data_IF_966242139627
#
_entry.id   IF_966242139627
#
_cell.length_a   1.000
_cell.length_b   1.000
_cell.length_c   1.000
_cell.angle_alpha   90.00
_cell.angle_beta   90.00
_cell.angle_gamma   90.00
#
_symmetry.space_group_name_H-M   'P 1'
#
loop_
_entity.id
_entity.type
_entity.pdbx_description
1 polymer ?
#
# COMPACT_ATOMS: atom_id res chain seq x y z
N UNK A 1 -7.36 -36.06 63.02
CA UNK A 1 -8.63 -35.64 62.19
C UNK A 1 -8.35 -33.93 61.89
N UNK A 2 -8.18 -34.08 60.69
CA UNK A 2 -7.52 -33.14 60.04
C UNK A 2 -8.51 -32.09 59.13
N UNK A 3 -8.61 -30.73 59.99
CA UNK A 3 -9.63 -29.99 58.51
C UNK A 3 -8.72 -28.37 58.85
N UNK A 4 -7.42 -28.48 58.22
CA UNK A 4 -7.04 -27.02 57.84
C UNK A 4 -6.17 -27.00 56.38
N UNK A 5 -6.78 -27.05 55.45
CA UNK A 5 -5.94 -26.55 54.41
C UNK A 5 -6.19 -26.49 52.95
N UNK A 6 -7.98 -25.79 53.05
CA UNK A 6 -8.25 -25.53 51.28
C UNK A 6 -8.86 -23.97 50.95
N UNK A 7 -8.22 -23.11 51.91
CA UNK A 7 -9.44 -21.86 51.95
C UNK A 7 -8.48 -20.86 51.01
N UNK A 8 -7.19 -20.73 51.28
CA UNK A 8 -6.30 -20.09 50.57
C UNK A 8 -6.10 -19.82 49.15
N UNK A 9 -5.81 -21.03 49.04
CA UNK A 9 -5.37 -21.27 47.33
C UNK A 9 -6.61 -21.21 46.46
N UNK A 10 -7.59 -22.01 46.97
CA UNK A 10 -8.57 -21.29 45.73
C UNK A 10 -9.36 -19.93 45.95
N UNK A 11 -9.24 -19.23 46.78
CA UNK A 11 -9.15 -17.70 47.08
C UNK A 11 -8.06 -17.22 46.02
N UNK A 12 -6.98 -17.49 45.79
CA UNK A 12 -5.90 -17.09 45.22
C UNK A 12 -6.38 -17.02 43.82
N UNK A 13 -6.41 -18.74 43.59
CA UNK A 13 -6.51 -18.79 42.06
C UNK A 13 -7.84 -18.40 41.54
N UNK A 14 -9.06 -17.84 42.00
CA UNK A 14 -10.50 -17.51 42.15
C UNK A 14 -10.21 -15.06 41.62
N UNK A 15 -9.16 -14.94 41.72
CA UNK A 15 -8.75 -13.47 41.71
C UNK A 15 -8.22 -13.32 40.55
N UNK A 16 -7.06 -14.72 40.19
CA UNK A 16 -6.94 -14.49 38.46
C UNK A 16 -7.92 -14.99 37.34
N UNK A 17 -8.60 -15.40 37.68
CA UNK A 17 -9.80 -15.89 36.34
C UNK A 17 -10.93 -14.52 35.83
N UNK A 18 -11.00 -13.77 36.85
CA UNK A 18 -11.76 -12.49 36.74
C UNK A 18 -11.51 -11.53 35.55
N UNK A 19 -11.71 -11.78 34.35
CA UNK A 19 -11.43 -11.54 32.42
C UNK A 19 -11.50 -10.04 33.04
N UNK A 20 -11.46 -9.39 33.62
CA UNK A 20 -11.21 -7.70 34.09
C UNK A 20 -10.09 -7.51 33.86
N UNK A 21 -9.23 -7.71 32.97
CA UNK A 21 -8.17 -6.93 32.09
C UNK A 21 -9.29 -5.59 31.66
N UNK A 22 -9.39 -4.76 33.01
CA UNK A 22 -9.54 -3.60 33.00
C UNK A 22 -8.11 -3.21 32.35
N UNK A 23 -8.06 -2.12 31.25
CA UNK A 23 -7.37 -1.24 30.68
C UNK A 23 -6.26 -0.81 32.11
N UNK A 24 -5.66 -1.41 32.37
CA UNK A 24 -5.11 -0.92 33.93
C UNK A 24 -4.07 0.24 33.06
N UNK A 25 -4.06 1.62 33.32
CA UNK A 25 -3.78 3.09 33.04
C UNK A 25 -2.11 2.12 33.39
N UNK A 26 -1.45 2.93 32.31
CA UNK A 26 -0.08 2.36 32.17
C UNK A 26 0.27 3.37 33.79
N UNK A 27 1.06 2.22 34.33
CA UNK A 27 1.03 3.09 35.97
C UNK A 27 2.55 4.19 35.33
N UNK A 28 1.64 5.65 35.79
CA UNK A 28 1.95 6.61 35.37
C UNK A 28 3.88 6.46 36.41
N UNK A 29 5.07 6.77 35.85
CA UNK A 29 6.15 6.75 36.11
C UNK A 29 6.00 7.63 36.78
N UNK A 30 6.50 8.16 37.92
CA UNK A 30 6.58 9.22 38.94
C UNK A 30 7.90 10.00 38.14
N UNK A 31 7.25 11.13 38.43
CA UNK A 31 8.69 11.88 37.74
C UNK A 31 9.61 12.71 38.43
N UNK A 32 10.64 12.24 38.48
CA UNK A 32 11.72 12.43 39.44
C UNK A 32 11.54 14.05 39.77
N UNK A 33 11.23 14.56 41.04
CA UNK A 33 11.14 16.05 41.58
C UNK A 33 13.30 16.11 41.40
N UNK A 34 13.24 17.37 40.08
CA UNK A 34 14.60 16.73 39.75
C UNK A 34 15.68 17.98 40.95
N UNK A 35 15.09 17.52 42.09
CA UNK A 35 16.36 18.22 43.11
C UNK A 35 17.00 16.60 44.14
N UNK A 36 18.12 16.74 43.05
CA UNK A 36 18.83 15.73 44.36
C UNK A 36 19.03 16.50 45.61
N UNK A 37 18.65 15.17 46.49
CA UNK A 37 18.26 16.75 48.24
C UNK A 37 19.96 16.63 48.42
N UNK A 38 20.00 18.16 48.71
CA UNK A 38 21.32 18.80 48.73
C UNK A 38 21.42 18.25 49.91
N UNK A 39 20.77 17.64 50.97
CA UNK A 39 21.35 16.80 52.17
C UNK A 39 21.99 15.27 51.72
N UNK A 40 22.35 15.14 50.89
CA UNK A 40 23.45 14.21 49.93
C UNK A 40 24.81 14.74 50.21
N UNK A 41 25.14 16.07 49.87
CA UNK A 41 25.89 16.59 49.91
C UNK A 41 26.70 17.21 51.68
N UNK A 42 25.78 16.87 52.58
CA UNK A 42 25.95 17.41 54.12
C UNK A 42 27.13 16.60 54.47
N UNK A 43 28.31 17.32 54.79
CA UNK A 43 29.48 16.57 55.75
C UNK A 43 28.95 16.05 57.34
N UNK A 44 29.04 14.95 57.39
CA UNK A 44 28.39 14.70 59.12
C UNK A 44 29.43 14.72 59.75
N UNK A 45 28.52 15.58 60.80
CA UNK A 45 29.46 15.84 62.38
C UNK A 45 29.71 15.02 63.61
N UNK A 46 28.56 13.86 63.11
CA UNK A 46 28.22 13.13 63.94
C UNK A 46 28.34 11.42 63.56
N UNK A 47 28.94 10.41 64.08
CA UNK A 47 28.52 9.06 63.91
C UNK A 47 27.18 8.72 63.59
N UNK A 48 26.26 9.00 64.22
CA UNK A 48 25.11 8.68 63.57
C UNK A 48 24.73 9.49 62.43
N UNK A 49 25.17 10.75 62.44
CA UNK A 49 25.25 10.89 60.82
C UNK A 49 25.55 9.89 59.71
N UNK A 50 26.81 9.51 59.65
CA UNK A 50 27.28 8.97 58.96
C UNK A 50 26.94 8.12 58.54
N UNK A 51 25.88 6.77 59.73
CA UNK A 51 25.17 5.84 59.61
C UNK A 51 23.72 6.25 58.71
N UNK A 52 23.13 7.10 59.17
CA UNK A 52 22.11 7.80 58.43
C UNK A 52 22.37 7.74 56.68
N UNK A 53 23.27 8.81 56.59
CA UNK A 53 24.02 9.08 55.33
C UNK A 53 24.12 7.51 54.48
N UNK A 54 24.74 6.72 55.12
CA UNK A 54 24.72 5.08 54.14
C UNK A 54 23.90 4.58 54.16
N UNK A 55 23.03 4.59 54.98
CA UNK A 55 21.67 3.92 54.79
C UNK A 55 20.10 4.75 53.63
N UNK A 56 20.69 6.24 53.62
CA UNK A 56 19.81 6.87 52.45
C UNK A 56 20.35 6.69 51.12
N UNK A 57 21.98 6.56 51.01
CA UNK A 57 22.81 6.12 49.81
C UNK A 57 22.18 4.54 49.18
N UNK A 58 22.56 3.99 50.00
CA UNK A 58 21.42 2.59 49.58
C UNK A 58 20.41 1.95 49.46
N UNK A 59 19.63 3.03 50.17
CA UNK A 59 18.32 3.29 49.76
C UNK A 59 18.05 3.97 48.29
N UNK A 60 18.74 4.83 47.67
CA UNK A 60 19.02 5.67 47.01
C UNK A 60 19.23 4.70 45.81
N UNK A 61 20.23 4.19 45.58
CA UNK A 61 20.58 2.82 44.97
C UNK A 61 19.98 2.20 44.44
N UNK A 62 19.37 1.32 45.59
CA UNK A 62 17.69 0.38 45.41
C UNK A 62 16.45 1.03 44.49
N UNK A 63 15.89 2.30 44.92
CA UNK A 63 15.14 2.93 44.66
C UNK A 63 15.55 3.47 43.15
N UNK A 64 16.89 3.72 42.63
CA UNK A 64 17.52 3.29 41.41
C UNK A 64 17.46 2.56 40.51
N UNK A 65 17.51 1.72 41.02
CA UNK A 65 17.58 0.00 40.14
C UNK A 65 16.23 -0.31 40.17
N UNK A 66 15.30 -0.15 41.37
CA UNK A 66 13.55 -0.44 41.10
C UNK A 66 13.41 -0.05 39.53
N UNK A 67 13.59 1.38 39.56
CA UNK A 67 12.99 2.53 38.42
C UNK A 67 13.84 2.01 37.45
N UNK A 68 14.69 1.45 36.95
CA UNK A 68 15.62 0.72 35.83
C UNK A 68 14.55 -0.60 36.02
N UNK A 69 14.49 -1.21 36.40
CA UNK A 69 13.81 -2.30 36.22
C UNK A 69 12.21 -2.34 35.65
N UNK A 70 11.43 -1.15 36.61
CA UNK A 70 10.41 -1.03 36.30
C UNK A 70 9.21 -0.27 34.56
N UNK A 71 10.82 0.76 34.26
CA UNK A 71 10.70 1.24 32.58
C UNK A 71 11.06 0.20 31.70
N UNK A 72 12.30 -1.08 31.97
CA UNK A 72 12.47 -2.04 31.30
C UNK A 72 11.27 -2.94 31.09
N UNK A 73 10.33 -3.02 32.51
CA UNK A 73 9.45 -3.94 32.32
C UNK A 73 7.93 -3.10 31.46
N UNK A 74 7.68 -1.55 31.84
CA UNK A 74 7.21 -1.33 30.50
C UNK A 74 7.53 -1.29 29.26
N UNK A 75 8.57 -0.67 29.15
CA UNK A 75 8.81 -1.23 27.38
C UNK A 75 8.65 -2.24 26.63
N UNK A 76 9.10 -3.79 27.39
CA UNK A 76 8.59 -4.89 27.54
C UNK A 76 7.47 -4.94 27.25
N UNK A 77 6.62 -4.79 27.86
CA UNK A 77 4.69 -4.69 27.92
C UNK A 77 4.13 -4.05 26.74
N UNK A 78 5.08 -2.82 26.77
CA UNK A 78 4.27 -2.33 25.23
C UNK A 78 4.50 -3.07 24.04
N UNK A 79 5.77 -3.33 23.72
CA UNK A 79 6.08 -4.23 22.64
C UNK A 79 5.39 -5.15 22.39
N UNK A 80 5.20 -6.01 23.59
CA UNK A 80 4.22 -7.28 23.83
C UNK A 80 2.67 -6.97 23.05
N UNK A 81 2.15 -5.46 23.46
CA UNK A 81 0.85 -5.27 23.36
C UNK A 81 0.79 -4.92 21.28
N UNK A 82 1.74 -4.48 21.35
CA UNK A 82 1.43 -3.73 20.26
C UNK A 82 2.09 -4.88 19.00
N UNK A 83 2.89 -6.34 19.51
CA UNK A 83 2.84 -7.82 18.29
C UNK A 83 1.84 -8.01 18.56
N UNK A 84 1.14 -7.94 19.82
CA UNK A 84 -0.54 -8.97 19.76
C UNK A 84 -1.08 -7.83 19.10
N UNK A 85 -1.10 -6.83 19.03
CA UNK A 85 -2.50 -6.51 18.24
C UNK A 85 -2.30 -6.55 16.59
N UNK A 86 -0.83 -6.50 16.16
CA UNK A 86 -0.40 -6.77 14.80
C UNK A 86 -0.50 -8.36 14.46
N UNK A 87 -0.32 -9.37 15.74
CA UNK A 87 -0.95 -10.66 15.38
C UNK A 87 -2.34 -10.75 15.17
N UNK A 88 -3.38 -10.43 15.82
CA UNK A 88 -4.40 -10.53 15.86
C UNK A 88 -5.10 -9.79 14.50
N UNK A 89 -4.42 -8.55 13.83
CA UNK A 89 -5.12 -8.18 12.75
C UNK A 89 -4.69 -8.96 11.48
N UNK A 90 -3.21 -9.94 11.51
CA UNK A 90 -2.95 -10.88 10.24
C UNK A 90 -4.02 -11.86 10.67
N UNK A 91 -4.46 -12.34 11.47
CA UNK A 91 -4.84 -13.12 11.67
C UNK A 91 -6.59 -12.63 11.07
N UNK A 92 -7.23 -11.55 11.92
CA UNK A 92 -8.28 -11.13 11.29
C UNK A 92 -8.43 -10.95 10.07
N UNK A 93 -7.31 -10.88 8.79
CA UNK A 93 -7.16 -10.56 8.08
C UNK A 93 -7.07 -11.89 6.90
N UNK A 94 -6.82 -12.74 7.80
CA UNK A 94 -6.24 -14.18 7.08
C UNK A 94 -7.33 -15.27 7.26
N UNK A 95 -8.12 -14.72 8.41
CA UNK A 95 -9.81 -15.25 8.63
C UNK A 95 -10.61 -14.65 7.75
N UNK A 96 -11.14 -13.65 7.51
CA UNK A 96 -11.81 -12.88 6.39
C UNK A 96 -11.65 -13.11 5.29
N UNK A 97 -9.87 -13.12 4.69
CA UNK A 97 -9.73 -13.50 3.73
C UNK A 97 -9.99 -15.03 2.97
N UNK A 98 -10.04 -15.88 4.08
CA UNK A 98 -10.09 -17.21 4.08
C UNK A 98 -11.85 -17.60 3.71
N UNK A 99 -13.00 -16.50 4.69
CA UNK A 99 -14.07 -16.95 4.78
C UNK A 99 -14.55 -16.41 3.23
N UNK A 100 -14.56 -15.30 2.07
CA UNK A 100 -13.98 -14.58 1.09
C UNK A 100 -13.54 -15.84 -0.29
N UNK A 101 -12.71 -16.83 0.47
CA UNK A 101 -12.27 -17.32 -0.75
C UNK A 101 -12.47 -18.90 -0.32
N UNK A 102 -13.56 -19.26 -0.62
CA UNK A 102 -14.11 -20.56 -0.40
C UNK A 102 -13.18 -21.46 -1.62
N UNK A 103 -12.56 -22.55 -1.31
CA UNK A 103 -11.68 -22.77 -2.28
C UNK A 103 -12.95 -23.34 -3.16
N UNK A 104 -12.05 -22.60 -4.46
CA UNK A 104 -13.15 -22.49 -5.73
C UNK A 104 -13.24 -24.22 -6.02
N UNK A 105 -14.28 -24.79 -6.54
CA UNK A 105 -14.50 -26.03 -6.25
C UNK A 105 -15.02 -27.14 -5.34
N UNK A 106 -15.40 -26.49 -4.52
CA UNK A 106 -15.55 -27.15 -2.91
C UNK A 106 -16.88 -26.63 -2.91
N UNK A 107 -17.96 -27.91 -3.03
CA UNK A 107 -19.24 -27.78 -2.70
C UNK A 107 -19.73 -27.77 -1.15
N UNK A 108 -18.86 -27.66 -0.22
CA UNK A 108 -19.07 -27.74 0.99
C UNK A 108 -17.73 -26.79 2.02
N UNK A 109 -17.97 -25.57 2.00
CA UNK A 109 -16.52 -24.66 2.48
C UNK A 109 -15.35 -25.07 3.38
N UNK A 110 -16.42 -26.20 4.36
CA UNK A 110 -16.11 -26.17 6.07
C UNK A 110 -15.20 -27.91 5.53
N UNK A 111 -14.70 -28.47 4.61
CA UNK A 111 -14.11 -29.46 4.79
C UNK A 111 -14.68 -30.73 5.50
N UNK A 112 -15.64 -30.28 6.19
CA UNK A 112 -15.81 -31.99 6.67
C UNK A 112 -16.74 -32.57 6.08
N UNK A 113 -16.86 -33.94 6.17
CA UNK A 113 -17.63 -34.96 5.49
C UNK A 113 -19.06 -34.68 5.81
N UNK A 114 -19.85 -34.45 5.01
CA UNK A 114 -21.22 -34.62 5.17
C UNK A 114 -21.65 -35.68 4.59
N UNK A 115 -23.00 -36.37 5.60
CA UNK A 115 -23.83 -37.45 5.03
C UNK A 115 -24.27 -37.37 3.60
N UNK A 116 -24.15 -37.96 2.66
CA UNK A 116 -24.32 -37.91 1.28
C UNK A 116 -25.55 -38.08 1.13
N UNK A 117 -26.62 -38.08 1.51
CA UNK A 117 -28.17 -39.16 1.48
C UNK A 117 -29.13 -38.25 1.90
N UNK A 118 -29.34 -36.98 1.84
CA UNK A 118 -29.90 -35.93 1.65
C UNK A 118 -30.98 -35.33 1.12
N UNK A 119 -31.89 -34.87 0.59
CA UNK A 119 -32.11 -34.20 -0.31
C UNK A 119 -31.82 -32.75 -0.46
N UNK A 120 -31.09 -32.19 0.79
CA UNK A 120 -30.35 -30.77 1.07
C UNK A 120 -29.34 -31.33 0.42
N UNK A 121 -28.71 -31.87 -0.06
CA UNK A 121 -27.01 -32.27 -0.60
C UNK A 121 -27.57 -32.07 -2.08
N UNK A 122 -28.57 -32.72 -2.25
CA UNK A 122 -28.65 -32.45 -3.74
C UNK A 122 -29.39 -31.28 -4.47
N UNK A 123 -29.96 -30.40 -3.44
CA UNK A 123 -30.26 -28.84 -3.65
C UNK A 123 -28.83 -28.47 -3.91
N UNK A 124 -28.00 -28.44 -2.85
CA UNK A 124 -26.97 -27.75 -3.14
C UNK A 124 -25.55 -28.05 -4.20
N UNK A 125 -26.02 -29.16 -4.88
CA UNK A 125 -25.20 -29.46 -6.08
C UNK A 125 -25.79 -28.82 -7.13
N UNK A 126 -27.03 -28.81 -7.11
CA UNK A 126 -27.93 -28.09 -8.14
C UNK A 126 -27.61 -26.58 -8.26
N UNK A 127 -27.36 -25.87 -6.91
CA UNK A 127 -27.14 -24.29 -6.89
C UNK A 127 -25.77 -24.62 -6.69
N UNK A 128 -24.79 -25.25 -6.95
CA UNK A 128 -23.03 -25.28 -6.83
C UNK A 128 -23.59 -25.19 -8.38
N UNK A 129 -23.66 -25.89 -9.18
CA UNK A 129 -23.66 -26.35 -10.85
C UNK A 129 -23.50 -24.79 -11.67
N UNK A 130 -25.50 -24.15 -11.02
CA UNK A 130 -26.23 -22.96 -11.74
C UNK A 130 -24.95 -21.48 -11.42
N UNK A 131 -24.44 -21.41 -10.09
CA UNK A 131 -23.58 -20.65 -9.81
C UNK A 131 -22.08 -20.99 -10.56
N UNK A 132 -21.53 -21.64 -10.99
CA UNK A 132 -20.51 -22.59 -11.61
C UNK A 132 -20.72 -21.75 -13.10
N UNK A 133 -21.84 -21.93 -13.25
CA UNK A 133 -22.25 -21.73 -14.96
C UNK A 133 -22.35 -20.10 -15.63
N UNK A 134 -23.33 -19.55 -13.70
CA UNK A 134 -23.21 -17.74 -14.28
C UNK A 134 -21.90 -17.36 -13.92
N UNK A 135 -21.07 -18.03 -13.20
CA UNK A 135 -19.73 -17.43 -13.15
C UNK A 135 -18.76 -17.11 -14.22
N UNK A 136 -18.80 -18.20 -14.96
CA UNK A 136 -18.35 -19.00 -16.14
C UNK A 136 -18.27 -17.98 -17.49
N UNK A 137 -20.40 -18.00 -17.21
CA UNK A 137 -20.85 -17.16 -18.48
C UNK A 137 -20.24 -15.47 -18.13
N UNK A 138 -20.07 -15.48 -17.27
CA UNK A 138 -19.52 -14.23 -16.30
C UNK A 138 -18.03 -13.24 -16.88
N UNK A 139 -17.37 -14.62 -16.48
CA UNK A 139 -16.04 -14.46 -17.00
C UNK A 139 -15.69 -14.38 -18.89
N UNK A 140 -16.59 -14.84 -19.55
CA UNK A 140 -16.93 -15.19 -21.08
C UNK A 140 -17.25 -13.89 -21.47
N UNK A 141 -18.41 -13.12 -20.79
CA UNK A 141 -18.64 -11.75 -21.06
C UNK A 141 -17.32 -10.56 -20.57
N UNK A 142 -16.87 -10.87 -19.63
CA UNK A 142 -15.40 -9.79 -19.21
C UNK A 142 -14.32 -10.11 -20.34
N UNK A 143 -14.25 -10.93 -20.65
CA UNK A 143 -13.35 -11.58 -21.63
C UNK A 143 -13.94 -10.59 -22.72
N UNK A 144 -14.77 -11.04 -23.55
CA UNK A 144 -15.42 -10.00 -24.77
C UNK A 144 -15.22 -8.91 -24.66
N UNK A 145 -15.67 -8.47 -23.36
CA UNK A 145 -15.74 -6.99 -23.16
C UNK A 145 -14.36 -6.04 -22.80
N UNK A 146 -13.04 -6.88 -23.03
CA UNK A 146 -11.98 -7.04 -22.80
C UNK A 146 -11.39 -6.56 -24.21
N UNK A 147 -11.66 -7.84 -24.81
CA UNK A 147 -11.37 -7.69 -26.58
C UNK A 147 -12.07 -6.60 -27.50
N UNK A 148 -13.20 -6.55 -27.07
CA UNK A 148 -13.74 -5.12 -27.72
C UNK A 148 -13.65 -3.75 -27.24
N UNK A 149 -12.78 -3.68 -25.73
CA UNK A 149 -11.93 -2.55 -25.33
C UNK A 149 -11.17 -2.54 -26.34
N UNK A 150 -9.85 -3.56 -26.54
CA UNK A 150 -8.67 -3.83 -26.74
C UNK A 150 -8.92 -3.43 -28.14
N UNK A 151 -9.88 -3.63 -29.03
CA UNK A 151 -10.04 -3.17 -30.89
C UNK A 151 -10.21 -1.52 -31.00
N UNK A 152 -10.85 -1.19 -29.71
CA UNK A 152 -11.43 -0.09 -29.99
C UNK A 152 -10.28 1.15 -29.65
N UNK A 153 -9.50 0.55 -28.75
CA UNK A 153 -8.25 1.33 -28.91
C UNK A 153 -6.82 1.08 -29.64
N UNK A 154 -6.92 -0.14 -30.38
CA UNK A 154 -6.37 0.05 -31.50
C UNK A 154 -6.79 0.87 -32.66
N UNK A 155 -8.01 1.03 -32.93
CA UNK A 155 -8.53 1.89 -34.07
C UNK A 155 -7.98 3.58 -33.28
N UNK A 156 -8.57 3.77 -32.05
CA UNK A 156 -8.24 4.77 -31.63
C UNK A 156 -7.01 5.29 -31.69
N UNK A 157 -5.57 4.88 -31.36
CA UNK A 157 -4.85 4.73 -32.17
C UNK A 157 -3.96 4.88 -33.08
N UNK A 158 -4.80 4.22 -34.43
CA UNK A 158 -4.28 4.37 -35.37
C UNK A 158 -4.80 5.62 -36.12
N UNK A 159 -6.62 6.43 -35.64
CA UNK A 159 -7.01 7.62 -35.75
C UNK A 159 -5.87 9.00 -35.05
N UNK A 160 -5.67 8.90 -33.93
CA UNK A 160 -4.48 9.21 -33.73
C UNK A 160 -3.17 9.59 -34.12
N UNK A 161 -2.61 8.44 -34.60
CA UNK A 161 -1.57 8.69 -35.80
C UNK A 161 -1.72 9.23 -36.92
N UNK A 162 -2.90 8.71 -37.37
CA UNK A 162 -3.31 9.80 -38.98
C UNK A 162 -3.21 11.02 -38.66
N UNK A 163 -3.91 11.28 -37.38
CA UNK A 163 -4.16 13.18 -37.52
C UNK A 163 -2.63 13.50 -37.06
N UNK A 164 -1.72 13.13 -36.51
CA UNK A 164 -0.32 13.65 -36.11
C UNK A 164 0.23 13.44 -37.54
N UNK A 165 0.56 12.74 -38.11
CA UNK A 165 1.03 12.62 -39.10
C UNK A 165 0.51 13.86 -40.46
N UNK A 166 -1.08 13.73 -40.55
CA UNK A 166 -1.42 14.76 -41.13
C UNK A 166 -0.94 16.47 -41.03
N UNK A 167 -0.96 16.60 -39.48
CA UNK A 167 -0.34 17.75 -38.89
C UNK A 167 1.08 18.03 -39.51
N UNK A 168 1.70 16.96 -39.30
CA UNK A 168 3.48 17.27 -39.61
C UNK A 168 3.79 17.47 -40.63
N UNK A 169 2.74 16.99 -41.71
CA UNK A 169 2.92 17.75 -43.03
C UNK A 169 2.03 18.85 -43.49
N UNK A 170 1.12 19.43 -42.57
CA UNK A 170 0.78 20.98 -42.96
C UNK A 170 1.89 21.92 -42.06
N UNK A 171 2.60 21.61 -40.58
CA UNK A 171 3.15 22.26 -40.10
C UNK A 171 4.87 22.42 -41.28
N UNK A 172 5.16 21.21 -41.86
CA UNK A 172 5.99 21.38 -42.83
C UNK A 172 6.20 22.42 -43.79
N UNK A 173 4.49 22.26 -44.65
CA UNK A 173 4.23 23.27 -45.63
C UNK A 173 3.93 24.87 -45.14
N UNK A 174 3.58 24.82 -43.62
CA UNK A 174 3.62 26.49 -43.36
C UNK A 174 5.15 26.58 -43.18
N UNK A 175 5.97 26.31 -42.79
CA UNK A 175 7.48 26.20 -42.66
C UNK A 175 7.93 26.77 -43.89
N UNK A 176 7.57 26.07 -44.77
CA UNK A 176 8.07 26.32 -46.03
C UNK A 176 7.56 27.45 -46.16
N UNK A 177 6.30 27.69 -46.26
CA UNK A 177 6.04 29.41 -46.46
C UNK A 177 6.16 30.53 -45.71
N UNK A 178 6.69 29.96 -44.64
CA UNK A 178 7.27 31.24 -43.64
C UNK A 178 8.44 31.26 -44.04
N UNK A 179 9.35 30.56 -44.39
CA UNK A 179 10.47 30.52 -45.03
C UNK A 179 10.82 31.33 -46.45
N UNK A 180 9.60 31.47 -46.73
CA UNK A 180 9.27 31.87 -48.18
C UNK A 180 9.09 33.62 -48.15
N UNK A 181 7.88 33.51 -47.23
CA UNK A 181 7.85 34.70 -46.99
C UNK A 181 8.91 35.63 -45.96
N UNK A 182 9.80 35.42 -44.84
CA UNK A 182 11.02 35.95 -44.33
C UNK A 182 11.92 36.36 -45.48
N UNK A 183 12.35 35.29 -46.72
CA UNK A 183 13.00 35.65 -47.75
C UNK A 183 12.43 36.75 -48.68
N UNK A 184 10.99 37.21 -48.48
CA UNK A 184 10.57 38.08 -49.75
C UNK A 184 10.87 39.21 -48.72
N UNK A 185 10.26 38.84 -47.24
CA UNK A 185 10.85 40.73 -45.59
C UNK A 185 12.10 40.93 -46.67
N UNK A 186 13.20 39.98 -46.59
CA UNK A 186 14.71 40.47 -46.42
C UNK A 186 15.07 41.32 -47.83
N UNK A 187 14.24 40.23 -48.76
CA UNK A 187 14.33 41.47 -49.73
C UNK A 187 14.02 42.42 -50.58
N UNK A 188 12.44 42.86 -49.61
CA UNK A 188 12.02 43.94 -49.74
C UNK A 188 12.41 44.97 -48.83
N UNK A 189 13.08 44.77 -47.96
CA UNK A 189 14.12 45.50 -46.49
C UNK A 189 15.43 45.84 -47.30
N UNK A 190 16.05 45.18 -47.85
CA UNK A 190 17.44 45.62 -49.01
C UNK A 190 16.84 46.60 -50.17
N UNK A 191 15.60 46.05 -50.99
CA UNK A 191 15.58 47.55 -51.87
C UNK A 191 15.00 48.66 -51.29
N UNK A 192 14.29 48.51 -50.38
CA UNK A 192 13.82 49.75 -49.35
C UNK A 192 15.38 50.54 -49.37
N UNK A 193 15.95 50.04 -48.38
CA UNK A 193 17.26 50.31 -47.96
C UNK A 193 18.09 51.51 -48.96
N UNK A 194 17.95 50.58 -50.89
CA UNK A 194 18.39 51.63 -51.71
C UNK A 194 17.32 52.34 -51.91
N UNK A 195 16.57 52.71 -51.62
CA UNK A 195 15.40 53.81 -52.19
C UNK A 195 14.32 53.14 -53.15
N UNK A 196 14.59 51.68 -53.58
CA UNK A 196 13.84 51.72 -54.82
C UNK A 196 12.52 51.27 -54.71
N UNK A 197 11.99 51.29 -53.00
CA UNK A 197 10.09 50.83 -52.85
C UNK A 197 10.26 51.66 -51.20
N UNK A 198 9.23 52.18 -51.33
CA UNK A 198 8.92 53.01 -49.98
C UNK A 198 7.49 52.44 -49.62
N UNK A 199 7.14 52.62 -48.36
CA UNK A 199 5.65 51.71 -47.44
C UNK A 199 6.56 50.98 -46.62
N UNK A 200 5.52 50.19 -45.90
CA UNK A 200 5.45 49.06 -45.70
C UNK A 200 5.14 47.85 -46.55
N UNK A 201 6.04 46.47 -45.70
CA UNK A 201 5.75 45.12 -46.56
C UNK A 201 4.72 45.03 -46.32
N UNK A 202 3.78 44.60 -47.58
CA UNK A 202 2.27 44.35 -48.09
C UNK A 202 2.17 42.93 -47.36
N UNK A 203 3.06 42.02 -47.54
CA UNK A 203 2.66 40.49 -47.27
C UNK A 203 2.00 40.31 -46.07
N UNK A 204 1.23 39.59 -45.57
CA UNK A 204 1.22 39.18 -44.26
C UNK A 204 1.86 37.67 -44.16
N UNK A 205 1.88 37.56 -42.79
CA UNK A 205 2.83 36.12 -42.59
C UNK A 205 1.63 35.15 -42.61
N UNK A 206 2.25 34.04 -42.84
CA UNK A 206 1.44 33.05 -43.29
C UNK A 206 1.34 32.53 -41.57
N UNK A 207 0.23 32.19 -41.34
CA UNK A 207 -0.72 31.72 -40.28
C UNK A 207 -0.77 29.91 -40.19
N UNK A 208 -0.39 29.50 -39.16
CA UNK A 208 -0.48 27.71 -39.20
C UNK A 208 -2.38 27.59 -38.95
N UNK A 209 -2.71 26.52 -39.49
CA UNK A 209 -3.73 26.23 -39.49
C UNK A 209 -4.48 25.81 -38.22
N UNK A 210 -5.88 25.82 -38.18
CA UNK A 210 -6.12 25.34 -36.72
C UNK A 210 -6.08 23.60 -36.78
N UNK A 211 -5.71 23.09 -35.31
CA UNK A 211 -5.00 22.17 -35.20
C UNK A 211 -6.82 21.27 -34.82
N UNK A 212 -6.31 20.13 -35.42
CA UNK A 212 -7.17 19.02 -35.23
C UNK A 212 -7.97 18.71 -33.59
N UNK A 213 -9.27 18.90 -33.47
CA UNK A 213 -9.78 18.15 -32.49
C UNK A 213 -9.29 17.06 -31.75
N UNK A 214 -9.00 17.46 -30.22
CA UNK A 214 -8.31 16.04 -29.50
C UNK A 214 -9.54 14.34 -29.60
N UNK A 215 -9.51 13.73 -30.39
CA UNK A 215 -9.83 12.27 -30.47
C UNK A 215 -10.34 11.79 -29.01
N UNK A 216 -11.00 12.06 -28.03
CA UNK A 216 -11.52 11.40 -27.21
C UNK A 216 -10.81 9.75 -27.17
N UNK A 217 -9.99 9.68 -25.69
CA UNK A 217 -9.65 8.10 -25.67
C UNK A 217 -10.99 7.26 -25.52
N UNK A 218 -11.17 5.95 -25.86
CA UNK A 218 -11.86 4.79 -25.39
C UNK A 218 -12.00 4.64 -23.40
N UNK A 219 -12.63 5.08 -23.40
CA UNK A 219 -13.34 4.43 -21.67
C UNK A 219 -13.82 3.23 -21.33
N UNK A 220 -12.96 2.50 -21.03
CA UNK A 220 -13.19 1.45 -19.79
C UNK A 220 -14.21 1.42 -19.20
N UNK A 221 -15.76 0.25 -19.34
CA UNK A 221 -16.59 0.53 -18.34
C UNK A 221 -16.48 0.24 -16.76
N UNK A 222 -16.67 0.96 -16.06
CA UNK A 222 -15.31 0.94 -14.66
C UNK A 222 -16.07 -0.52 -13.90
N UNK A 223 -16.91 -1.17 -14.69
CA UNK A 223 -17.05 -2.61 -14.23
C UNK A 223 -16.70 -3.74 -14.38
N UNK A 224 -15.88 -2.99 -15.24
CA UNK A 224 -14.50 -4.15 -15.88
C UNK A 224 -12.79 -3.86 -15.40
N UNK A 225 -12.70 -2.90 -14.62
CA UNK A 225 -11.38 -2.11 -13.85
C UNK A 225 -11.58 -2.75 -12.41
N UNK A 226 -12.14 -3.18 -11.96
CA UNK A 226 -11.64 -3.89 -10.81
C UNK A 226 -12.00 -5.48 -10.51
N UNK A 227 -11.02 -5.94 -10.04
CA UNK A 227 -10.60 -7.36 -9.47
C UNK A 227 -9.22 -7.73 -10.59
N UNK A 228 -8.03 -7.52 -10.43
CA UNK A 228 -7.26 -8.04 -10.91
C UNK A 228 -7.29 -9.59 -10.36
N UNK A 229 -7.09 -10.45 -11.92
CA UNK A 229 -7.41 -12.08 -11.49
C UNK A 229 -5.80 -12.06 -11.02
N UNK A 230 -5.88 -12.31 -9.96
CA UNK A 230 -4.69 -12.99 -9.27
C UNK A 230 -4.41 -14.52 -9.42
N UNK A 231 -4.47 -14.75 -10.66
CA UNK A 231 -4.28 -15.97 -11.34
C UNK A 231 -2.66 -16.06 -10.96
N UNK A 232 -3.01 -17.03 -9.94
CA UNK A 232 -1.83 -17.91 -9.49
C UNK A 232 -1.83 -19.05 -10.43
N UNK A 233 -1.07 -19.02 -11.65
CA UNK A 233 -0.16 -19.25 -12.52
C UNK A 233 0.72 -19.61 -11.36
N UNK A 234 0.80 -21.04 -10.78
CA UNK A 234 1.73 -21.61 -10.08
C UNK A 234 2.75 -21.81 -11.54
N UNK A 235 3.85 -20.71 -12.09
CA UNK A 235 4.67 -20.87 -12.41
C UNK A 235 5.69 -21.96 -11.63
N UNK A 236 5.58 -23.17 -12.36
CA UNK A 236 7.00 -24.23 -12.44
C UNK A 236 7.84 -23.63 -12.47
N UNK A 237 9.04 -23.12 -11.57
CA UNK A 237 10.20 -22.70 -11.72
C UNK A 237 11.13 -24.38 -12.19
N UNK A 238 11.15 -24.15 -13.24
CA UNK A 238 12.16 -24.69 -14.24
C UNK A 238 13.45 -23.92 -14.29
N UNK A 239 13.88 -23.83 -13.28
CA UNK A 239 15.47 -24.05 -13.41
C UNK A 239 16.07 -24.46 -14.68
N UNK A 240 16.34 -23.26 -15.91
CA UNK A 240 17.44 -23.37 -16.64
C UNK A 240 18.71 -22.38 -16.66
N UNK A 241 19.68 -23.15 -15.60
CA UNK A 241 20.81 -22.94 -15.83
C UNK A 241 21.29 -22.81 -17.51
N UNK A 242 22.07 -22.09 -17.89
CA UNK A 242 22.69 -22.40 -18.88
C UNK A 242 23.50 -20.72 -19.13
N UNK A 243 24.35 -20.08 -18.64
CA UNK A 243 26.11 -20.82 -18.69
C UNK A 243 26.93 -20.29 -20.07
N UNK A 244 27.05 -19.29 -20.42
CA UNK A 244 27.68 -19.02 -21.72
C UNK A 244 27.96 -17.29 -21.62
N UNK A 245 29.04 -17.25 -20.61
CA UNK A 245 30.50 -17.08 -20.82
C UNK A 245 30.60 -16.32 -22.19
N UNK A 246 31.95 -14.86 -21.69
CA UNK A 246 32.66 -14.08 -22.56
C UNK A 246 33.27 -14.80 -23.48
N UNK A 247 32.84 -13.43 -24.56
CA UNK A 247 33.77 -13.16 -25.41
C UNK A 247 33.97 -11.51 -25.74
N UNK A 248 35.68 -11.32 -25.57
CA UNK A 248 35.80 -10.06 -25.95
C UNK A 248 35.59 -9.87 -27.30
N UNK A 249 36.43 -8.94 -27.60
CA UNK A 249 37.03 -8.24 -29.27
C UNK A 249 36.30 -7.34 -30.25
N UNK A 250 35.72 -6.66 -30.73
CA UNK A 250 37.21 -5.40 -30.59
C UNK A 250 36.81 -3.74 -30.50
#
# INVERSE_FOLDING_TARGET
MERLGKTNLERLVKSFTSNDVQFRAPLEIPRKKSRPSETLYIQPENGREAVLLSVLLDLEDKNERCRRLLIKNQAINILNQLYNAQLKEKLAERETKGKKNTPKGHLMGDGMPVVLTGDEFYQHVVEFNEDQKRRLAEKEARKVGREGYKRALEEWEKKRKAQKDAWEVCREEWQAEVKRWEGAKVRWMKRKAEGKVSGRFAQKKPLLGTRPPAILRPKLAESNADMGDSEGEAFDDVSSSDGTLEDEED
#
